data_IF_352047830381
#
_entry.id   IF_352047830381
#
_cell.length_a   1.000
_cell.length_b   1.000
_cell.length_c   1.000
_cell.angle_alpha   90.00
_cell.angle_beta   90.00
_cell.angle_gamma   90.00
#
_symmetry.space_group_name_H-M   'P 1'
#
loop_
_entity.id
_entity.type
_entity.pdbx_description
1 polymer ?
#
# COMPACT_ATOMS: atom_id res chain seq x y z
N UNK A 1 13.21 -7.28 -10.63
CA UNK A 1 11.60 -6.82 -11.38
C UNK A 1 11.10 -6.77 -10.06
N UNK A 2 11.24 -7.83 -9.04
CA UNK A 2 10.11 -7.95 -8.12
C UNK A 2 10.97 -6.94 -7.08
N UNK A 3 12.38 -6.80 -6.79
CA UNK A 3 12.63 -5.87 -5.81
C UNK A 3 12.71 -4.31 -6.15
N UNK A 4 12.67 -3.95 -7.02
CA UNK A 4 12.62 -2.94 -7.50
C UNK A 4 10.98 -2.53 -7.43
N UNK A 5 10.28 -3.37 -7.74
CA UNK A 5 8.60 -2.82 -7.48
C UNK A 5 8.51 -2.67 -6.03
N UNK A 6 9.30 -3.77 -5.52
CA UNK A 6 8.77 -3.43 -3.87
C UNK A 6 9.60 -2.15 -3.56
N UNK A 7 10.71 -1.76 -3.66
CA UNK A 7 11.31 -0.03 -3.68
C UNK A 7 9.96 0.44 -3.94
N UNK A 8 9.82 0.75 -4.67
CA UNK A 8 8.93 1.69 -5.88
C UNK A 8 7.80 1.97 -4.46
N UNK A 9 6.91 0.79 -3.94
CA UNK A 9 5.92 0.60 -3.64
C UNK A 9 5.65 1.24 -2.40
N UNK A 10 7.26 1.06 -1.57
CA UNK A 10 7.06 1.51 -0.06
C UNK A 10 7.67 2.96 -0.29
N UNK A 11 7.94 3.44 -1.28
CA UNK A 11 8.47 5.09 -1.53
C UNK A 11 7.55 5.54 -2.35
N UNK A 12 5.84 5.49 -2.02
CA UNK A 12 5.38 6.41 -2.33
C UNK A 12 3.46 6.41 -1.73
N UNK A 13 2.93 7.52 -2.20
CA UNK A 13 1.50 7.57 -0.91
C UNK A 13 0.71 7.28 -1.17
N UNK A 14 0.52 6.71 -2.46
CA UNK A 14 -0.49 5.44 -3.06
C UNK A 14 -0.29 3.89 -2.35
N UNK A 15 0.82 3.71 -1.68
CA UNK A 15 0.76 1.98 -1.63
C UNK A 15 1.01 2.14 0.45
N UNK A 16 1.92 3.05 0.56
CA UNK A 16 2.38 3.60 1.94
C UNK A 16 2.12 5.29 2.49
N UNK A 17 1.19 5.51 3.23
CA UNK A 17 1.10 6.76 3.94
C UNK A 17 1.41 6.80 5.03
N UNK A 18 1.83 8.00 5.43
CA UNK A 18 1.97 8.27 6.89
C UNK A 18 1.45 9.55 7.43
N UNK A 19 0.58 9.57 8.39
CA UNK A 19 -0.72 10.58 8.80
C UNK A 19 -0.71 10.59 10.36
N UNK A 20 -0.08 11.35 10.99
CA UNK A 20 -0.14 11.97 12.37
C UNK A 20 1.46 10.36 13.08
N UNK A 21 0.42 9.82 14.01
CA UNK A 21 1.25 8.67 14.42
C UNK A 21 0.81 7.29 13.51
N UNK A 22 0.19 7.63 12.24
CA UNK A 22 -0.65 6.20 12.16
C UNK A 22 0.35 6.13 10.81
N UNK A 23 0.87 4.96 10.57
CA UNK A 23 1.18 3.95 8.63
C UNK A 23 0.39 3.52 8.26
N UNK A 24 -0.19 4.14 7.20
CA UNK A 24 -1.25 3.40 6.38
C UNK A 24 -0.93 2.35 5.29
N UNK A 25 -1.24 1.31 4.87
CA UNK A 25 -0.90 1.15 4.25
C UNK A 25 -2.16 0.28 3.17
N UNK A 26 -1.93 -0.43 1.90
CA UNK A 26 -2.87 -1.03 1.44
C UNK A 26 -3.65 -2.45 1.74
N UNK A 27 -4.34 -2.68 1.12
CA UNK A 27 -5.02 -4.03 1.19
C UNK A 27 -4.15 -5.49 1.11
N UNK A 28 -3.09 -5.16 0.07
CA UNK A 28 -1.95 -5.42 -0.99
C UNK A 28 -1.29 -6.04 0.59
N UNK A 29 -1.04 -4.88 1.84
CA UNK A 29 -0.07 -5.32 2.32
C UNK A 29 -0.01 -6.09 3.74
N UNK A 30 -1.98 -6.01 4.06
CA UNK A 30 -2.65 -6.97 4.79
C UNK A 30 -2.46 -8.27 4.39
N UNK A 31 -2.66 -8.79 3.25
CA UNK A 31 -2.82 -9.96 2.46
C UNK A 31 -1.33 -10.78 2.48
N UNK A 32 -0.59 -9.77 2.52
CA UNK A 32 1.03 -10.40 2.96
C UNK A 32 1.77 -10.08 4.19
N UNK A 33 1.09 -9.50 5.13
CA UNK A 33 1.23 -9.70 6.21
C UNK A 33 2.32 -10.76 6.81
N UNK A 34 1.89 -12.27 6.80
CA UNK A 34 2.48 -13.07 7.23
C UNK A 34 3.98 -13.09 6.52
N UNK A 35 3.81 -13.07 5.17
CA UNK A 35 5.07 -13.36 4.70
C UNK A 35 6.30 -12.28 4.90
N UNK A 36 5.77 -11.10 5.46
CA UNK A 36 6.63 -10.21 6.11
C UNK A 36 7.11 -10.10 7.09
N UNK A 37 6.06 -10.67 7.95
CA UNK A 37 6.51 -11.40 8.97
C UNK A 37 7.96 -12.16 9.36
N UNK A 38 7.63 -13.22 8.34
CA UNK A 38 8.41 -14.19 8.43
C UNK A 38 9.78 -13.76 7.83
N UNK A 39 9.88 -12.96 6.84
CA UNK A 39 10.99 -12.60 6.32
C UNK A 39 11.81 -11.51 6.95
N UNK A 40 11.26 -10.85 7.78
CA UNK A 40 11.69 -9.86 8.63
C UNK A 40 11.90 -9.56 10.08
N UNK A 41 10.54 -10.20 10.52
CA UNK A 41 10.42 -10.22 12.03
C UNK A 41 8.73 -9.26 12.43
N UNK A 42 8.51 -8.25 11.57
CA UNK A 42 7.48 -7.50 10.96
C UNK A 42 7.24 -6.70 10.14
N UNK A 43 5.92 -6.13 10.04
CA UNK A 43 5.78 -4.96 8.88
C UNK A 43 6.79 -3.91 8.62
N UNK A 44 7.09 -3.56 9.59
CA UNK A 44 7.79 -2.37 10.25
C UNK A 44 9.03 -2.98 9.47
N UNK A 45 9.82 -3.71 9.98
CA UNK A 45 11.32 -3.66 9.64
C UNK A 45 11.15 -4.53 8.19
N UNK A 46 10.28 -5.13 7.82
CA UNK A 46 9.94 -5.35 6.57
C UNK A 46 10.11 -3.76 5.44
N UNK A 47 9.54 -3.32 5.58
CA UNK A 47 9.25 -1.86 4.80
C UNK A 47 11.01 -1.18 5.46
N UNK A 48 11.44 -0.91 6.63
CA UNK A 48 12.96 -0.41 6.51
C UNK A 48 13.49 -1.34 5.61
N UNK A 49 13.75 -2.73 5.34
CA UNK A 49 14.87 -3.10 4.28
C UNK A 49 14.57 -2.57 2.50
N UNK A 50 13.47 -1.97 2.53
CA UNK A 50 12.76 -1.59 0.93
C UNK A 50 12.89 -0.43 1.15
N UNK A 51 12.66 0.56 2.19
CA UNK A 51 12.40 1.99 2.34
C UNK A 51 13.25 2.65 1.91
N UNK A 52 13.02 3.70 1.19
CA UNK A 52 14.25 4.30 1.20
C UNK A 52 14.20 5.56 2.71
N UNK A 53 15.22 5.77 3.48
CA UNK A 53 16.10 6.73 4.29
C UNK A 53 15.22 7.48 5.13
N UNK A 54 14.92 8.27 4.39
CA UNK A 54 13.62 8.92 4.85
C UNK A 54 12.22 8.31 5.01
N UNK A 55 11.76 7.63 4.34
CA UNK A 55 10.75 6.67 4.49
C UNK A 55 10.72 6.02 6.20
N UNK A 56 11.83 5.42 5.99
CA UNK A 56 12.17 4.54 7.20
C UNK A 56 12.36 5.24 8.61
N UNK A 57 12.79 6.63 8.63
CA UNK A 57 12.99 7.17 9.98
C UNK A 57 11.05 7.82 10.10
N UNK A 58 10.45 7.71 8.84
CA UNK A 58 9.16 8.43 9.45
C UNK A 58 8.71 7.23 9.92
N UNK A 59 8.41 6.07 9.68
CA UNK A 59 7.83 4.80 9.67
C UNK A 59 8.14 5.11 11.27
N UNK A 60 9.81 4.83 11.13
CA UNK A 60 10.20 4.48 12.48
C UNK A 60 9.62 5.41 14.20
N UNK A 61 8.83 6.29 13.51
CA UNK A 61 7.93 7.37 14.65
C UNK A 61 6.42 7.05 14.66
N UNK A 62 6.17 6.28 14.09
CA UNK A 62 4.97 5.57 13.86
C UNK A 62 4.71 4.82 14.85
N UNK A 63 3.33 4.45 16.02
CA UNK A 63 2.91 3.52 17.04
C UNK A 63 1.67 2.79 16.14
N UNK A 64 1.08 3.07 15.44
CA UNK A 64 -0.21 2.25 14.82
C UNK A 64 -0.04 2.40 13.13
N UNK A 65 -0.08 0.91 12.90
CA UNK A 65 -0.25 0.61 11.36
C UNK A 65 -2.05 0.26 11.10
N UNK A 66 -2.30 0.99 10.41
CA UNK A 66 -3.59 0.46 9.74
C UNK A 66 -3.39 -0.25 8.20
N UNK A 67 -4.54 -0.12 7.51
CA UNK A 67 -4.88 -0.82 6.42
C UNK A 67 -6.12 -0.56 5.45
N UNK A 68 -5.56 0.34 4.26
CA UNK A 68 -6.60 1.18 3.72
C UNK A 68 -7.79 0.07 2.87
N UNK A 69 -8.72 -0.02 3.45
CA UNK A 69 -9.80 -0.85 2.43
C UNK A 69 -9.89 -0.30 1.05
N UNK A 70 -9.91 -1.52 0.23
CA UNK A 70 -9.90 -0.87 -1.33
C UNK A 70 -11.58 -0.26 -1.47
N UNK A 71 -11.25 0.51 -2.10
CA UNK A 71 -12.60 1.50 -2.87
C UNK A 71 -13.21 0.50 -3.76
N UNK A 72 -14.12 -0.47 -3.61
CA UNK A 72 -14.55 -1.40 -4.46
C UNK A 72 -15.62 -0.24 -5.15
N UNK A 73 -15.75 0.44 -5.03
CA UNK A 73 -17.01 1.90 -5.33
C UNK A 73 -16.06 1.75 -6.90
N UNK A 74 -15.22 1.76 -7.27
CA UNK A 74 -14.65 1.89 -8.35
C UNK A 74 -14.81 0.96 -9.20
N UNK A 75 -15.27 -0.19 -9.19
CA UNK A 75 -16.05 -1.71 -9.94
C UNK A 75 -17.08 -1.37 -10.36
N UNK A 76 -18.31 -0.36 -9.64
CA UNK A 76 -19.80 -0.72 -9.84
C UNK A 76 -19.91 -0.07 -11.68
N UNK A 77 -21.04 -0.86 -11.70
CA UNK A 77 -21.54 -0.81 -13.60
C UNK A 77 -21.47 0.91 -13.80
N UNK A 78 -22.19 1.66 -12.71
CA UNK A 78 -22.25 3.09 -13.22
C UNK A 78 -20.97 3.90 -13.51
N UNK A 79 -19.54 3.31 -13.07
CA UNK A 79 -18.28 3.73 -13.40
C UNK A 79 -17.78 3.57 -14.65
N UNK A 80 -18.18 2.07 -15.24
CA UNK A 80 -18.14 1.93 -16.50
C UNK A 80 -19.44 2.27 -17.85
N UNK A 81 -20.39 2.57 -17.31
CA UNK A 81 -21.36 3.33 -18.58
C UNK A 81 -20.51 4.64 -19.24
N UNK A 82 -19.79 4.48 -20.66
CA UNK A 82 -19.64 5.08 -21.47
C UNK A 82 -21.08 4.68 -22.39
N UNK A 83 -21.63 6.36 -22.40
CA UNK A 83 -23.19 6.43 -23.53
C UNK A 83 -22.78 6.31 -24.76
N UNK A 84 -23.58 5.74 -25.23
CA UNK A 84 -23.86 5.51 -27.08
C UNK A 84 -22.78 4.57 -27.65
N UNK A 85 -22.45 3.45 -27.64
CA UNK A 85 -22.53 2.60 -28.60
C UNK A 85 -23.41 2.30 -29.51
N UNK A 86 -23.54 3.21 -30.45
CA UNK A 86 -23.93 3.68 -31.67
C UNK A 86 -24.40 2.02 -32.10
N UNK A 87 -25.88 2.27 -32.55
CA UNK A 87 -26.66 1.35 -33.62
C UNK A 87 -25.91 1.02 -34.82
N UNK A 88 -26.04 -0.10 -35.51
CA UNK A 88 -25.68 -0.52 -36.64
C UNK A 88 -25.79 -2.00 -36.45
#
# INVERSE_FOLDING_TARGET
MLEENTRRAFNTPYHLRISGDTLYGTELFKWYEQDFVEAAGSVRDFIDQWANDEVAVEVSRTSTLEYIDYDWSLNRPSNFSTGNFGQE
#
